data_IF_205374788370
#
_entry.id   IF_205374788370
#
_cell.length_a   1.000
_cell.length_b   1.000
_cell.length_c   1.000
_cell.angle_alpha   90.00
_cell.angle_beta   90.00
_cell.angle_gamma   90.00
#
_symmetry.space_group_name_H-M   'P 1'
#
loop_
_entity.id
_entity.type
_entity.pdbx_description
1 polymer ?
#
# COMPACT_ATOMS: atom_id res chain seq x y z
N UNK A 1 14.76 10.27 -20.59
CA UNK A 1 13.91 9.61 -20.70
C UNK A 1 12.46 9.82 -20.86
N UNK A 2 11.63 9.55 -21.79
CA UNK A 2 10.13 10.30 -21.84
C UNK A 2 9.34 9.15 -21.81
N UNK A 3 8.20 9.29 -20.69
CA UNK A 3 7.43 8.52 -20.44
C UNK A 3 6.07 8.53 -21.60
N UNK A 4 5.98 7.99 -22.98
CA UNK A 4 4.96 8.44 -23.31
C UNK A 4 3.42 7.49 -22.97
N UNK A 5 2.59 7.89 -22.16
CA UNK A 5 1.35 7.10 -21.41
C UNK A 5 0.02 6.61 -22.86
N UNK A 6 -0.26 6.23 -23.01
CA UNK A 6 -1.63 5.84 -24.60
C UNK A 6 -2.95 5.88 -23.35
N UNK A 7 -3.71 7.17 -23.05
CA UNK A 7 -4.98 6.37 -22.51
C UNK A 7 -6.39 6.01 -23.34
N UNK A 8 -6.54 4.53 -23.11
CA UNK A 8 -7.80 4.34 -23.80
C UNK A 8 -8.78 3.13 -22.65
N UNK A 9 -9.70 3.48 -22.28
CA UNK A 9 -11.01 3.48 -21.21
C UNK A 9 -10.77 1.82 -21.09
N UNK A 10 -11.02 1.55 -19.84
CA UNK A 10 -11.60 0.11 -19.48
C UNK A 10 -10.19 -1.07 -19.31
N UNK A 11 -8.78 -1.14 -19.76
CA UNK A 11 -8.37 -1.97 -19.08
C UNK A 11 -7.09 -1.18 -18.24
N UNK A 12 -7.08 -1.62 -17.23
CA UNK A 12 -5.84 -0.92 -16.14
C UNK A 12 -4.93 -0.32 -16.76
N UNK A 13 -4.61 1.02 -16.72
CA UNK A 13 -3.00 1.74 -17.30
C UNK A 13 -2.12 1.02 -17.02
N UNK A 14 -1.53 0.11 -18.20
CA UNK A 14 -0.18 -0.20 -18.41
C UNK A 14 0.56 0.71 -18.06
N UNK A 15 1.80 0.77 -17.55
CA UNK A 15 3.27 1.60 -17.93
C UNK A 15 3.87 1.21 -19.02
N UNK A 16 4.20 2.21 -19.92
CA UNK A 16 5.14 2.42 -20.67
C UNK A 16 6.51 3.25 -21.12
N UNK A 17 7.56 2.57 -21.06
CA UNK A 17 8.34 3.38 -21.09
C UNK A 17 9.38 3.20 -22.20
N UNK A 18 10.31 4.44 -23.10
CA UNK A 18 10.42 4.53 -24.00
C UNK A 18 12.39 4.34 -23.29
N UNK A 19 12.91 3.73 -23.75
CA UNK A 19 14.38 2.99 -23.28
C UNK A 19 15.22 3.09 -24.68
N UNK A 20 16.01 3.77 -25.33
CA UNK A 20 16.47 3.96 -26.15
C UNK A 20 15.52 4.17 -27.68
N UNK A 21 15.86 3.81 -28.40
CA UNK A 21 14.67 3.26 -29.60
C UNK A 21 13.41 2.04 -29.39
N UNK A 22 13.25 1.50 -28.07
CA UNK A 22 12.03 0.77 -27.59
C UNK A 22 11.56 1.27 -26.50
N UNK A 23 9.97 1.09 -27.10
CA UNK A 23 9.18 1.56 -26.46
C UNK A 23 8.87 0.00 -25.44
N UNK A 24 8.67 -0.24 -24.13
CA UNK A 24 8.54 -1.48 -23.31
C UNK A 24 7.14 -0.83 -22.60
N UNK A 25 6.39 -2.05 -22.35
CA UNK A 25 5.00 -1.74 -21.78
C UNK A 25 5.58 -3.08 -20.72
N UNK A 26 4.62 -2.62 -19.35
CA UNK A 26 4.99 -3.09 -18.27
C UNK A 26 3.68 -3.34 -17.35
N UNK A 27 2.93 -4.43 -17.84
CA UNK A 27 1.38 -4.62 -17.38
C UNK A 27 1.04 -4.93 -15.24
N UNK A 28 0.02 -4.79 -15.49
CA UNK A 28 -0.21 -5.54 -14.24
C UNK A 28 0.44 -6.88 -13.57
N UNK A 29 0.45 -8.07 -14.83
CA UNK A 29 0.97 -9.17 -14.63
C UNK A 29 2.24 -9.36 -14.39
N UNK A 30 3.62 -8.23 -15.21
CA UNK A 30 4.27 -7.98 -15.07
C UNK A 30 4.62 -7.51 -13.68
N UNK A 31 4.19 -6.29 -13.40
CA UNK A 31 4.36 -6.33 -11.91
C UNK A 31 3.75 -7.63 -10.78
N UNK A 32 2.90 -8.40 -11.04
CA UNK A 32 2.61 -9.79 -10.28
C UNK A 32 3.98 -10.66 -10.23
N UNK A 33 4.20 -10.71 -11.46
CA UNK A 33 5.13 -11.85 -11.85
C UNK A 33 6.43 -11.40 -11.06
N UNK A 34 6.93 -9.81 -10.77
CA UNK A 34 7.92 -9.17 -10.27
C UNK A 34 8.14 -9.71 -8.79
N UNK A 35 6.46 -9.09 -8.13
CA UNK A 35 6.55 -8.92 -6.67
C UNK A 35 6.05 -9.86 -5.86
N UNK A 36 5.34 -10.93 -7.01
CA UNK A 36 4.91 -11.95 -6.17
C UNK A 36 3.27 -11.97 -5.64
N UNK A 37 2.95 -10.50 -5.37
CA UNK A 37 1.53 -9.77 -5.07
C UNK A 37 0.45 -10.34 -5.53
N UNK A 38 0.07 -10.54 -4.91
CA UNK A 38 -1.52 -11.58 -5.32
C UNK A 38 -2.50 -10.01 -5.79
N UNK A 39 -2.87 -10.55 -7.04
CA UNK A 39 -3.61 -9.74 -8.29
C UNK A 39 -5.22 -10.12 -8.14
N UNK A 40 -6.14 -10.13 -7.27
CA UNK A 40 -7.37 -10.60 -7.18
C UNK A 40 -8.57 -9.53 -7.03
N UNK A 41 -9.55 -9.88 -7.40
CA UNK A 41 -10.73 -8.56 -6.72
C UNK A 41 -10.11 -8.21 -5.41
N UNK A 42 -10.80 -7.17 -5.04
CA UNK A 42 -10.35 -6.69 -3.75
C UNK A 42 -11.81 -7.19 -3.12
N UNK A 43 -11.31 -7.96 -1.89
CA UNK A 43 -12.45 -8.70 -1.32
C UNK A 43 -12.92 -7.06 0.03
N UNK A 44 -13.98 -7.36 0.00
CA UNK A 44 -14.72 -6.56 0.94
C UNK A 44 -14.21 -6.12 2.27
N UNK A 45 -13.93 -4.96 2.50
CA UNK A 45 -12.65 -4.58 3.93
C UNK A 45 -13.83 -4.57 5.20
N UNK A 46 -13.49 -5.06 6.23
CA UNK A 46 -14.71 -4.61 7.59
C UNK A 46 -14.79 -3.14 7.61
N UNK A 47 -15.84 -2.69 8.14
CA UNK A 47 -15.90 -1.25 8.36
C UNK A 47 -15.34 -0.65 9.58
N UNK A 48 -15.22 -1.77 10.75
CA UNK A 48 -14.82 -1.61 11.61
C UNK A 48 -13.71 -2.74 12.55
N UNK A 49 -12.84 -2.17 13.22
CA UNK A 49 -12.11 -3.44 13.72
C UNK A 49 -11.96 -3.10 15.49
N UNK A 50 -11.72 -4.30 16.44
CA UNK A 50 -11.34 -4.18 17.81
C UNK A 50 -10.13 -3.43 17.87
N UNK A 51 -8.98 -3.67 17.03
CA UNK A 51 -7.92 -2.89 16.89
C UNK A 51 -7.66 -1.56 16.64
N UNK A 52 -8.59 -1.01 15.92
CA UNK A 52 -8.69 0.75 15.58
C UNK A 52 -9.16 1.29 16.79
N UNK A 53 -10.07 0.83 17.30
CA UNK A 53 -10.76 1.24 18.60
C UNK A 53 -9.72 0.95 19.94
N UNK A 54 -9.16 -0.22 19.75
CA UNK A 54 -7.96 0.02 20.78
C UNK A 54 -7.11 0.73 21.21
N UNK A 55 -6.27 0.82 19.33
CA UNK A 55 -4.93 1.77 19.43
C UNK A 55 -5.40 3.20 19.16
N UNK A 56 -6.46 3.99 18.61
CA UNK A 56 -6.77 4.40 17.91
C UNK A 56 -8.24 5.35 18.24
N UNK A 57 -8.74 5.01 19.01
CA UNK A 57 -10.11 5.25 19.96
C UNK A 57 -11.16 5.85 18.62
N UNK A 58 -10.88 4.77 17.49
CA UNK A 58 -11.61 4.67 16.15
C UNK A 58 -11.26 5.94 15.18
N UNK A 59 -10.58 7.16 16.10
CA UNK A 59 -10.43 8.16 14.98
C UNK A 59 -9.93 7.74 13.67
N UNK A 60 -10.67 8.63 12.57
CA UNK A 60 -10.27 8.18 11.07
C UNK A 60 -8.96 9.32 10.44
N UNK A 61 -8.56 10.06 11.47
CA UNK A 61 -6.95 11.02 10.92
C UNK A 61 -5.60 10.34 11.58
N UNK A 62 -5.61 9.35 11.54
CA UNK A 62 -4.03 8.50 12.07
C UNK A 62 -3.68 8.80 11.05
N UNK A 63 -2.33 9.08 11.41
CA UNK A 63 -1.10 9.74 10.36
C UNK A 63 0.02 8.14 10.76
N UNK A 64 0.53 8.34 9.33
CA UNK A 64 1.38 7.09 9.36
C UNK A 64 2.61 7.29 10.46
N UNK A 65 3.00 8.39 11.19
CA UNK A 65 4.07 8.45 12.09
C UNK A 65 3.49 8.52 13.44
N UNK A 66 1.95 8.50 13.57
CA UNK A 66 1.67 8.13 14.65
C UNK A 66 1.37 6.23 15.12
N UNK A 67 1.59 5.65 13.48
CA UNK A 67 1.94 3.91 13.39
C UNK A 67 3.41 3.56 13.88
N UNK A 68 4.26 4.36 13.17
CA UNK A 68 5.84 4.05 13.41
C UNK A 68 6.24 4.39 15.05
N UNK A 69 5.48 5.37 15.49
CA UNK A 69 5.96 5.54 16.86
C UNK A 69 5.25 4.28 17.89
N UNK A 70 4.20 4.33 17.40
CA UNK A 70 3.53 3.21 18.32
C UNK A 70 4.19 1.95 17.97
N UNK A 71 4.73 1.32 16.95
CA UNK A 71 5.35 -0.02 16.58
C UNK A 71 6.72 0.21 17.08
N UNK A 72 7.54 1.44 17.45
CA UNK A 72 8.95 1.85 17.68
C UNK A 72 8.98 1.73 19.53
N UNK A 73 8.10 2.08 19.75
CA UNK A 73 7.60 2.30 21.41
C UNK A 73 7.47 0.97 22.25
N UNK A 74 6.20 0.23 21.41
CA UNK A 74 5.34 -0.40 22.11
C UNK A 74 6.15 -2.15 21.86
N UNK A 75 6.43 -1.77 20.23
CA UNK A 75 7.32 -3.56 20.24
C UNK A 75 8.61 -3.93 19.94
N UNK A 76 9.18 -2.87 21.32
CA UNK A 76 10.95 -3.53 21.63
C UNK A 76 10.91 -5.26 21.70
N UNK A 77 12.04 -5.85 21.12
CA UNK A 77 12.68 -6.77 20.83
C UNK A 77 12.34 -7.74 21.89
N UNK A 78 12.97 -6.93 23.16
CA UNK A 78 13.05 -7.60 24.61
C UNK A 78 11.53 -7.97 25.41
N UNK A 79 10.54 -7.53 24.70
CA UNK A 79 9.04 -8.18 25.20
C UNK A 79 8.43 -8.54 24.03
N UNK A 80 8.20 -9.86 24.14
CA UNK A 80 7.58 -11.18 23.16
C UNK A 80 6.34 -10.38 22.15
N UNK A 81 6.61 -10.59 21.16
CA UNK A 81 6.33 -9.64 20.36
C UNK A 81 4.30 -10.49 19.96
N UNK A 82 3.74 -9.46 20.92
CA UNK A 82 2.29 -10.06 20.61
C UNK A 82 1.29 -9.11 19.90
N UNK A 83 0.48 -9.65 19.93
CA UNK A 83 -0.60 -9.70 18.64
C UNK A 83 -0.61 -8.61 18.13
N UNK A 84 -1.02 -7.50 18.79
CA UNK A 84 -0.78 -5.73 18.53
C UNK A 84 0.40 -5.87 17.97
N UNK A 85 1.70 -6.16 18.46
CA UNK A 85 2.50 -5.96 17.31
C UNK A 85 3.34 -6.09 16.46
N UNK A 86 2.16 -7.22 16.13
CA UNK A 86 1.88 -8.22 14.86
C UNK A 86 1.54 -7.28 14.04
N UNK A 87 0.40 -6.81 14.35
CA UNK A 87 -0.82 -5.74 13.74
C UNK A 87 0.21 -4.25 13.14
N UNK A 88 0.89 -3.89 14.18
CA UNK A 88 1.54 -2.94 14.20
C UNK A 88 2.53 -2.57 13.00
N UNK A 89 3.28 -4.06 12.87
CA UNK A 89 4.35 -4.29 12.06
C UNK A 89 3.75 -4.62 10.50
N UNK A 90 2.35 -5.32 10.58
CA UNK A 90 1.86 -5.13 9.26
C UNK A 90 1.28 -4.37 8.47
N UNK A 91 0.79 -3.18 9.37
CA UNK A 91 0.63 -1.84 8.67
C UNK A 91 1.75 -1.08 8.50
N UNK A 92 3.01 -1.34 8.90
CA UNK A 92 4.29 -0.57 9.26
C UNK A 92 4.53 -1.11 7.71
N UNK A 93 4.36 -2.40 7.72
CA UNK A 93 4.77 -2.90 5.38
C UNK A 93 3.87 -2.34 4.89
N UNK A 94 2.61 -2.03 5.01
CA UNK A 94 1.60 -1.52 4.22
C UNK A 94 2.17 -0.61 3.63
N UNK A 95 2.32 0.67 4.74
CA UNK A 95 2.20 2.13 4.30
C UNK A 95 3.98 2.12 3.68
N UNK A 96 5.11 1.62 4.37
CA UNK A 96 6.13 1.38 4.46
C UNK A 96 6.74 1.48 3.29
N UNK A 97 6.42 0.17 3.00
CA UNK A 97 7.00 -0.60 2.10
C UNK A 97 6.17 -0.94 0.38
N UNK A 98 4.78 -0.92 1.06
CA UNK A 98 3.65 -1.57 -0.45
C UNK A 98 3.33 -0.61 -0.97
N UNK A 99 3.04 0.62 -0.12
CA UNK A 99 2.02 2.02 -0.57
C UNK A 99 3.49 2.86 -0.48
N UNK A 100 4.78 2.92 0.16
CA UNK A 100 5.50 3.81 0.08
C UNK A 100 4.75 4.99 0.34
N UNK A 101 4.86 5.62 1.98
CA UNK A 101 4.62 7.30 1.74
C UNK A 101 5.75 8.31 1.97
N UNK A 102 6.26 8.80 0.96
CA UNK A 102 7.22 9.44 0.76
C UNK A 102 7.16 10.67 1.71
N UNK A 103 5.85 10.87 2.43
CA UNK A 103 5.76 12.09 3.55
C UNK A 103 4.72 11.08 4.64
N UNK A 104 5.70 10.93 5.97
CA UNK A 104 4.99 10.67 7.26
C UNK A 104 3.84 10.73 7.78
N UNK A 105 3.26 12.17 7.58
CA UNK A 105 2.20 13.11 7.88
C UNK A 105 1.38 12.86 7.07
N UNK A 106 1.66 11.64 6.04
CA UNK A 106 -0.28 11.11 5.53
C UNK A 106 -1.25 10.17 6.18
N UNK A 107 -2.44 11.02 6.29
CA UNK A 107 -3.23 10.46 6.70
C UNK A 107 -3.75 9.20 6.21
N UNK A 108 -3.38 7.96 6.58
CA UNK A 108 -4.00 6.22 6.62
C UNK A 108 -5.11 6.21 6.30
N UNK A 109 -4.93 5.20 5.06
CA UNK A 109 -6.54 4.76 4.43
C UNK A 109 -6.91 3.52 6.54
N UNK A 110 -7.99 3.97 6.80
CA UNK A 110 -8.50 3.28 8.02
C UNK A 110 -8.80 1.76 6.98
N UNK A 111 -9.31 1.91 6.22
CA UNK A 111 -9.55 0.29 5.77
C UNK A 111 -8.58 -0.88 5.75
N UNK A 112 -6.99 -0.35 5.70
CA UNK A 112 -5.96 -1.06 5.94
C UNK A 112 -6.01 -1.53 7.63
N UNK A 113 -6.23 -0.29 8.38
CA UNK A 113 -5.97 -1.17 9.76
C UNK A 113 -7.10 -1.71 10.38
N UNK A 114 -8.06 -1.74 9.41
CA UNK A 114 -9.39 -3.03 9.58
C UNK A 114 -8.84 -4.01 8.91
N UNK A 115 -8.08 -4.02 8.22
CA UNK A 115 -7.73 -5.36 7.54
C UNK A 115 -6.22 -6.10 7.97
N UNK A 116 -5.95 -5.36 9.25
CA UNK A 116 -4.68 -6.11 10.07
C UNK A 116 -5.63 -6.69 11.00
N UNK A 117 -6.71 -6.57 11.60
CA UNK A 117 -7.50 -7.13 12.68
C UNK A 117 -7.79 -8.91 12.37
N UNK A 118 -7.52 -8.80 11.09
CA UNK A 118 -7.88 -10.52 10.75
C UNK A 118 -6.70 -11.11 9.42
N UNK A 119 -5.77 -10.92 9.88
CA UNK A 119 -4.43 -11.93 9.30
C UNK A 119 -4.68 -12.85 8.23
N UNK A 120 -5.88 -13.36 7.94
CA UNK A 120 -6.77 -14.45 7.04
C UNK A 120 -7.04 -13.28 5.75
N UNK A 121 -7.61 -12.62 6.32
CA UNK A 121 -8.06 -11.49 4.87
C UNK A 121 -7.06 -10.75 4.58
N UNK A 122 -5.74 -10.32 5.77
CA UNK A 122 -4.75 -9.35 5.17
C UNK A 122 -3.96 -10.14 4.20
N UNK A 123 -3.73 -11.45 4.39
CA UNK A 123 -2.77 -12.53 4.09
C UNK A 123 -3.44 -12.54 2.37
N UNK A 124 -5.13 -12.92 2.16
CA UNK A 124 -5.45 -12.88 1.30
C UNK A 124 -5.94 -11.55 0.34
N UNK A 125 -5.56 -10.18 0.79
CA UNK A 125 -5.89 -9.22 0.44
C UNK A 125 -5.35 -8.81 -0.97
N UNK A 126 -5.75 -8.59 -2.04
CA UNK A 126 -4.90 -8.21 -3.40
C UNK A 126 -4.30 -7.16 -3.37
N UNK A 127 -3.12 -7.48 -2.06
CA UNK A 127 -2.22 -6.18 -2.26
C UNK A 127 -1.47 -5.66 -3.64
N UNK A 128 -1.35 -6.41 -4.59
CA UNK A 128 -0.65 -6.47 -5.35
C UNK A 128 -1.58 -5.48 -6.53
N UNK A 129 -2.56 -5.50 -6.55
CA UNK A 129 -3.59 -4.50 -7.48
C UNK A 129 -3.38 -3.08 -6.38
N UNK A 130 -3.45 -3.25 -5.45
CA UNK A 130 -2.94 -1.32 -4.35
C UNK A 130 -1.70 -0.98 -4.80
N UNK A 131 -0.63 -1.74 -4.96
CA UNK A 131 0.66 -1.48 -5.26
C UNK A 131 0.71 -0.89 -6.35
N UNK A 132 0.40 -1.47 -7.53
CA UNK A 132 0.45 -1.41 -8.96
C UNK A 132 -0.77 -0.11 -9.02
N UNK A 133 -1.87 -0.23 -8.64
CA UNK A 133 -3.06 1.35 -8.45
C UNK A 133 -1.74 2.55 -8.49
N UNK A 134 -0.94 2.15 -7.12
CA UNK A 134 -0.45 3.16 -6.31
C UNK A 134 0.93 3.74 -7.19
N UNK A 135 1.67 2.81 -7.66
CA UNK A 135 2.93 2.71 -8.47
C UNK A 135 2.77 3.80 -9.90
N UNK A 136 1.80 3.74 -10.45
CA UNK A 136 0.70 4.05 -11.60
C UNK A 136 0.52 5.59 -11.19
N UNK A 137 -0.16 6.02 -10.05
CA UNK A 137 -0.12 7.27 -9.67
C UNK A 137 1.08 8.01 -9.21
N UNK A 138 2.36 7.50 -8.63
CA UNK A 138 3.23 7.75 -8.54
C UNK A 138 4.07 8.37 -9.75
N UNK A 139 3.43 7.08 -10.54
CA UNK A 139 4.58 7.72 -12.31
C UNK A 139 3.65 8.93 -12.83
N UNK A 140 2.03 9.09 -12.29
CA UNK A 140 1.80 10.33 -13.14
C UNK A 140 2.08 11.65 -12.55
N UNK A 141 2.20 11.49 -11.28
CA UNK A 141 2.42 12.88 -10.44
C UNK A 141 3.83 13.27 -10.19
N UNK A 142 4.94 12.48 -10.87
CA UNK A 142 6.06 13.42 -11.12
C UNK A 142 6.50 13.30 -12.45
N UNK A 143 5.88 12.77 -13.40
CA UNK A 143 5.59 13.89 -14.86
C UNK A 143 4.55 14.92 -14.59
N UNK A 144 4.01 15.41 -13.92
CA UNK A 144 3.21 16.80 -13.97
C UNK A 144 3.89 17.65 -13.49
N UNK A 145 5.38 17.28 -12.46
CA UNK A 145 6.02 18.27 -11.96
C UNK A 145 7.55 18.40 -12.46
N UNK A 146 7.35 17.52 -14.09
CA UNK A 146 8.43 18.06 -14.90
C UNK A 146 8.31 18.60 -16.11
N UNK A 147 6.97 18.81 -16.49
CA UNK A 147 6.42 20.15 -17.44
C UNK A 147 6.08 21.34 -16.59
#
# INVERSE_FOLDING_TARGET
MVLILDRSSRDRKHLRFNIRDHSIEFSPFDFALVTGLRFRTLPTTPASSAFHTLLFDGRPDIRFDEIEDLFIGKCNPHGGAGEICLKLALLYIVYGVILYHRQLSRVVNTRYIHLVDDIQLFDSFSWGLVAYDHLVECTHATRDSLD
#
